data_IF_407584905858
#
_entry.id   IF_407584905858
#
_cell.length_a   1.000
_cell.length_b   1.000
_cell.length_c   1.000
_cell.angle_alpha   90.00
_cell.angle_beta   90.00
_cell.angle_gamma   90.00
#
_symmetry.space_group_name_H-M   'P 1'
#
loop_
_entity.id
_entity.type
_entity.pdbx_description
1 polymer ?
#
# COMPACT_ATOMS: atom_id res chain seq x y z
N UNK A 1 45.44 -8.24 4.53
CA UNK A 1 43.51 -7.60 4.78
C UNK A 1 43.04 -9.14 4.84
N UNK A 2 41.95 -9.34 5.69
CA UNK A 2 41.80 -10.67 5.71
C UNK A 2 40.25 -10.73 4.17
N UNK A 3 39.96 -11.61 3.81
CA UNK A 3 38.75 -11.50 2.53
C UNK A 3 37.21 -11.45 2.95
N UNK A 4 37.07 -10.43 3.02
CA UNK A 4 35.34 -10.71 3.54
C UNK A 4 34.94 -11.98 2.81
N UNK A 5 33.77 -12.01 3.37
CA UNK A 5 33.09 -13.42 3.20
C UNK A 5 32.04 -13.46 3.44
N UNK A 6 30.83 -13.82 2.30
CA UNK A 6 29.04 -13.74 2.64
C UNK A 6 29.10 -13.97 3.95
N UNK A 7 29.55 -14.98 4.60
CA UNK A 7 28.96 -15.82 5.93
C UNK A 7 29.45 -14.65 7.13
N UNK A 8 30.54 -13.99 6.98
CA UNK A 8 30.98 -12.89 8.10
C UNK A 8 30.19 -11.15 7.55
N UNK A 9 29.58 -11.45 6.36
CA UNK A 9 28.84 -10.23 5.88
C UNK A 9 27.42 -10.09 6.72
N UNK A 10 27.03 -11.52 6.53
CA UNK A 10 25.42 -11.50 7.01
C UNK A 10 24.98 -11.15 8.25
N UNK A 11 23.78 -10.63 8.72
CA UNK A 11 23.65 -10.63 10.30
C UNK A 11 23.02 -12.29 10.53
N UNK A 12 22.75 -12.01 12.03
CA UNK A 12 22.41 -13.12 12.87
C UNK A 12 21.15 -13.42 11.86
N UNK A 13 19.73 -12.45 12.00
CA UNK A 13 18.64 -12.76 11.84
C UNK A 13 18.53 -13.24 10.17
N UNK A 14 19.51 -13.21 9.46
CA UNK A 14 19.54 -13.58 7.81
C UNK A 14 20.74 -14.49 7.73
N UNK A 15 21.32 -15.51 8.49
CA UNK A 15 22.11 -16.42 8.64
C UNK A 15 22.06 -17.49 7.49
N UNK A 16 20.65 -18.05 7.61
CA UNK A 16 20.25 -19.02 6.30
C UNK A 16 20.61 -18.51 4.52
N UNK A 17 20.86 -17.30 4.84
CA UNK A 17 21.62 -16.28 3.41
C UNK A 17 22.89 -16.26 3.14
N UNK A 18 23.82 -16.86 4.13
CA UNK A 18 24.71 -17.47 3.68
C UNK A 18 24.85 -19.00 3.69
N UNK A 19 23.69 -19.83 3.89
CA UNK A 19 24.18 -21.33 3.89
C UNK A 19 23.90 -22.03 2.61
N UNK A 20 24.37 -22.94 1.91
CA UNK A 20 24.75 -23.25 0.85
C UNK A 20 23.53 -24.19 0.37
N UNK A 21 22.30 -23.49 0.58
CA UNK A 21 20.99 -24.12 0.02
C UNK A 21 20.24 -23.39 -0.66
N UNK A 22 19.00 -24.17 -1.07
CA UNK A 22 18.13 -23.79 -2.24
C UNK A 22 17.31 -22.70 -1.46
N UNK A 23 17.68 -21.30 -1.65
CA UNK A 23 16.36 -20.60 -1.24
C UNK A 23 14.82 -20.56 -2.01
N UNK A 24 13.57 -20.13 -0.83
CA UNK A 24 12.50 -20.35 -1.49
C UNK A 24 11.51 -19.08 -1.40
N UNK A 25 10.75 -19.24 -2.11
CA UNK A 25 9.37 -18.13 -1.55
C UNK A 25 9.25 -17.47 0.24
N UNK A 26 9.55 -18.90 1.34
CA UNK A 26 9.39 -18.72 2.33
C UNK A 26 10.68 -17.75 2.81
N UNK A 27 11.74 -17.52 2.43
CA UNK A 27 13.07 -16.99 2.49
C UNK A 27 12.71 -15.58 1.75
N UNK A 28 11.96 -15.31 0.95
CA UNK A 28 11.78 -13.89 0.86
C UNK A 28 11.02 -13.04 1.91
N UNK A 29 9.85 -13.97 2.03
CA UNK A 29 9.47 -13.47 3.00
C UNK A 29 9.64 -13.10 4.25
N UNK A 30 10.36 -14.05 4.71
CA UNK A 30 11.05 -13.87 5.77
C UNK A 30 11.94 -12.86 6.06
N UNK A 31 13.09 -12.75 4.68
CA UNK A 31 14.12 -11.44 4.65
C UNK A 31 13.28 -10.26 4.95
N UNK A 32 11.80 -10.02 3.91
CA UNK A 32 11.09 -9.11 3.63
C UNK A 32 10.80 -8.37 5.36
N UNK A 33 10.26 -9.32 6.09
CA UNK A 33 9.70 -8.98 7.31
C UNK A 33 10.66 -8.27 7.98
N UNK A 34 12.00 -9.27 8.17
CA UNK A 34 13.29 -8.89 9.08
C UNK A 34 13.69 -7.77 8.62
N UNK A 35 13.65 -7.26 7.44
CA UNK A 35 13.92 -5.65 6.86
C UNK A 35 13.16 -4.77 6.66
N UNK A 36 11.42 -4.90 7.66
CA UNK A 36 10.60 -4.64 7.53
C UNK A 36 10.47 -3.48 6.08
N UNK A 37 10.01 -4.29 5.57
CA UNK A 37 9.73 -4.09 3.66
C UNK A 37 8.27 -3.96 3.62
N UNK A 38 7.78 -2.91 2.81
CA UNK A 38 6.28 -2.37 2.89
C UNK A 38 6.40 -3.13 0.91
N UNK A 39 5.31 -3.34 0.65
CA UNK A 39 4.90 -4.28 -0.41
C UNK A 39 5.25 -3.08 -1.71
N UNK A 40 5.71 -2.27 -1.62
CA UNK A 40 6.20 -1.47 -2.76
C UNK A 40 7.65 -1.40 -3.20
N UNK A 41 7.92 -1.67 -1.77
CA UNK A 41 9.38 -2.05 -1.80
C UNK A 41 10.01 -3.03 -1.71
N UNK A 42 9.35 -4.35 -1.68
CA UNK A 42 9.36 -5.46 -2.05
C UNK A 42 9.77 -5.56 -3.38
N UNK A 43 8.35 -5.44 -3.95
CA UNK A 43 8.00 -5.50 -5.59
C UNK A 43 9.26 -4.80 -6.05
N UNK A 44 10.12 -3.22 -5.15
CA UNK A 44 11.02 -2.58 -5.88
C UNK A 44 12.66 -3.54 -6.16
N UNK A 45 12.50 -3.55 -4.81
CA UNK A 45 14.08 -4.51 -4.30
C UNK A 45 14.34 -6.02 -5.15
N UNK A 46 12.98 -6.67 -5.35
CA UNK A 46 13.16 -8.16 -5.83
C UNK A 46 12.94 -7.66 -7.72
N UNK A 47 12.41 -6.63 -8.16
CA UNK A 47 12.69 -6.60 -9.08
C UNK A 47 11.07 -7.09 -10.06
N UNK A 48 10.16 -7.82 -8.99
CA UNK A 48 8.88 -8.31 -9.56
C UNK A 48 7.20 -8.19 -9.00
N UNK A 49 6.88 -7.89 -9.81
CA UNK A 49 5.39 -7.80 -9.60
C UNK A 49 4.48 -8.63 -8.12
N UNK A 50 3.79 -7.87 -7.85
CA UNK A 50 2.92 -8.80 -6.44
C UNK A 50 2.27 -9.68 -6.46
N UNK A 51 1.74 -10.39 -7.79
CA UNK A 51 0.97 -11.43 -8.02
C UNK A 51 1.91 -12.31 -8.41
N UNK A 52 3.34 -12.26 -8.73
CA UNK A 52 4.67 -12.81 -8.79
C UNK A 52 5.26 -13.02 -7.74
N UNK A 53 5.43 -12.49 -6.50
CA UNK A 53 5.89 -12.45 -5.66
C UNK A 53 4.85 -13.54 -4.50
N UNK A 54 3.26 -13.20 -4.52
CA UNK A 54 2.37 -14.36 -3.95
C UNK A 54 2.31 -15.27 -4.44
N UNK A 55 2.48 -15.63 -5.96
CA UNK A 55 2.91 -17.02 -6.28
C UNK A 55 4.28 -18.03 -5.91
N UNK A 56 5.61 -16.58 -5.47
CA UNK A 56 6.57 -17.45 -4.93
C UNK A 56 6.43 -17.73 -3.82
N UNK A 57 5.30 -16.87 -2.88
CA UNK A 57 5.28 -17.30 -1.40
C UNK A 57 4.21 -18.53 -1.12
N UNK A 58 3.21 -18.15 -1.86
CA UNK A 58 1.74 -19.41 -1.50
C UNK A 58 2.16 -20.91 -1.90
N UNK A 59 2.92 -21.25 -2.81
CA UNK A 59 3.71 -22.33 -3.09
C UNK A 59 4.90 -22.95 -2.59
N UNK A 60 5.55 -21.97 -2.21
CA UNK A 60 6.92 -21.52 -1.35
C UNK A 60 7.95 -22.26 -2.50
N UNK A 61 7.81 -22.03 -3.45
CA UNK A 61 8.68 -22.33 -5.14
C UNK A 61 10.03 -21.99 -5.06
N UNK A 62 11.02 -22.70 -5.14
CA UNK A 62 12.36 -22.40 -5.86
C UNK A 62 12.50 -21.29 -6.37
N UNK A 63 13.59 -20.07 -5.63
CA UNK A 63 13.96 -19.03 -6.45
C UNK A 63 14.93 -19.18 -7.50
N UNK A 64 14.54 -18.79 -8.33
CA UNK A 64 15.57 -18.72 -9.48
C UNK A 64 16.75 -18.16 -9.36
N UNK A 65 18.10 -18.60 -9.95
CA UNK A 65 19.39 -18.09 -9.39
C UNK A 65 19.51 -16.74 -9.38
N UNK A 66 19.18 -15.83 -10.33
CA UNK A 66 19.07 -13.97 -10.11
C UNK A 66 18.66 -13.74 -8.60
N UNK A 67 17.58 -14.30 -8.62
CA UNK A 67 16.58 -13.45 -7.18
C UNK A 67 17.26 -14.76 -6.10
N UNK A 68 17.45 -15.84 -5.67
CA UNK A 68 18.55 -15.98 -4.88
C UNK A 68 19.78 -15.80 -4.32
N UNK A 69 20.17 -14.92 -5.63
CA UNK A 69 21.51 -14.61 -5.67
C UNK A 69 21.43 -12.90 -5.50
N UNK A 70 20.70 -11.97 -5.89
CA UNK A 70 20.16 -11.03 -5.35
C UNK A 70 19.98 -10.51 -3.97
N UNK A 71 18.91 -12.13 -2.91
CA UNK A 71 18.66 -12.06 -2.02
C UNK A 71 19.59 -12.20 -0.82
N UNK A 72 20.97 -13.14 -1.06
CA UNK A 72 21.46 -13.33 -0.55
C UNK A 72 22.79 -11.70 -0.37
N UNK A 73 22.76 -10.90 -1.34
CA UNK A 73 23.82 -9.79 -1.28
C UNK A 73 22.89 -8.88 -0.26
N UNK A 74 21.67 -8.46 -0.42
CA UNK A 74 20.56 -7.90 0.39
C UNK A 74 21.29 -8.50 2.04
N UNK A 75 21.25 -9.47 1.97
CA UNK A 75 21.42 -10.30 3.26
C UNK A 75 22.95 -9.81 3.99
N UNK A 76 23.88 -9.63 3.11
CA UNK A 76 24.81 -9.11 3.39
C UNK A 76 25.01 -7.88 2.99
N UNK A 77 24.35 -6.89 3.25
CA UNK A 77 24.74 -5.47 2.44
C UNK A 77 23.42 -4.95 1.93
N UNK A 78 22.57 -4.95 3.31
CA UNK A 78 21.23 -4.41 3.37
C UNK A 78 21.20 -3.23 3.33
N UNK A 79 22.00 -2.15 3.33
CA UNK A 79 22.38 -0.71 3.16
C UNK A 79 21.89 -0.57 1.70
N UNK A 80 22.08 -1.66 0.43
CA UNK A 80 22.15 -1.56 -0.68
C UNK A 80 20.66 -1.48 -1.17
N UNK A 81 19.50 -2.13 0.10
CA UNK A 81 18.18 -2.32 -0.66
C UNK A 81 17.40 -0.95 -1.20
N UNK A 82 16.66 -1.33 -2.02
CA UNK A 82 16.13 0.40 -2.29
C UNK A 82 15.13 0.66 -2.06
N UNK A 83 15.38 1.72 -0.53
CA UNK A 83 14.40 2.08 0.43
C UNK A 83 13.83 3.61 -0.23
N UNK A 84 12.45 3.64 0.06
CA UNK A 84 12.11 4.82 0.12
C UNK A 84 12.17 6.10 0.84
N UNK A 85 13.42 6.35 0.09
CA UNK A 85 13.61 8.27 1.11
C UNK A 85 12.46 8.58 1.58
N UNK A 86 12.15 9.77 2.22
CA UNK A 86 11.93 10.78 2.60
C UNK A 86 12.10 12.08 3.47
N UNK A 87 12.04 12.92 3.24
CA UNK A 87 12.65 14.02 3.87
C UNK A 87 12.09 14.14 5.30
N UNK A 88 12.83 14.87 6.26
CA UNK A 88 12.10 15.01 8.16
C UNK A 88 10.99 16.13 7.75
N UNK A 89 10.15 15.52 8.77
CA UNK A 89 8.97 16.56 8.74
C UNK A 89 9.34 18.24 8.42
N UNK A 90 10.09 18.28 9.84
CA UNK A 90 10.91 19.48 9.52
C UNK A 90 11.48 20.04 8.36
N UNK A 91 12.50 19.31 7.93
CA UNK A 91 13.03 19.85 6.49
C UNK A 91 12.28 20.25 5.81
N UNK A 92 11.30 19.35 5.33
CA UNK A 92 10.04 19.30 4.25
C UNK A 92 9.02 20.63 4.30
N UNK A 93 8.84 20.78 5.63
CA UNK A 93 7.97 22.28 6.33
C UNK A 93 8.98 23.17 5.96
N UNK A 94 10.51 23.68 6.33
CA UNK A 94 11.30 24.38 6.18
C UNK A 94 11.29 25.09 4.30
N UNK A 95 11.54 23.35 3.92
CA UNK A 95 11.31 23.95 2.51
C UNK A 95 10.19 24.54 1.90
N UNK A 96 8.97 24.25 2.47
CA UNK A 96 7.93 25.00 2.03
C UNK A 96 7.85 26.17 2.54
N UNK A 97 8.24 26.87 4.04
CA UNK A 97 8.16 27.71 4.09
C UNK A 97 9.17 28.41 3.46
N UNK A 98 10.15 28.09 2.68
CA UNK A 98 11.81 28.89 1.98
C UNK A 98 10.09 29.35 0.53
N UNK A 99 9.13 29.19 0.20
CA UNK A 99 8.49 28.98 -1.14
C UNK A 99 7.59 29.92 -0.47
N UNK A 100 6.68 29.56 0.38
CA UNK A 100 5.10 30.12 1.47
C UNK A 100 5.79 31.19 2.98
N UNK A 101 6.46 31.81 3.37
CA UNK A 101 6.73 32.50 4.07
C UNK A 101 5.43 32.73 5.67
N UNK A 102 4.12 32.60 4.75
CA UNK A 102 3.42 32.57 5.74
C UNK A 102 2.25 31.01 5.52
N UNK A 103 3.37 30.31 5.60
CA UNK A 103 2.93 28.83 5.63
C UNK A 103 3.16 28.26 7.42
N UNK A 104 1.71 27.58 7.45
CA UNK A 104 1.91 27.32 8.39
C UNK A 104 2.18 25.21 8.91
N UNK A 105 2.41 25.08 9.73
CA UNK A 105 3.18 23.23 9.68
C UNK A 105 1.97 22.74 9.94
N UNK A 106 0.53 23.04 10.70
CA UNK A 106 -0.34 22.39 10.83
C UNK A 106 -1.22 22.19 9.69
N UNK A 107 -1.06 23.39 8.80
CA UNK A 107 -1.75 23.28 7.16
C UNK A 107 -0.98 22.17 5.95
N UNK A 108 0.20 21.41 6.60
CA UNK A 108 0.73 20.64 5.83
C UNK A 108 -0.42 19.34 5.60
N UNK A 109 -1.71 19.34 5.91
CA UNK A 109 -2.19 17.81 5.64
C UNK A 109 -2.79 18.15 4.76
N UNK A 110 -3.70 19.62 3.75
CA UNK A 110 -3.44 19.20 2.37
C UNK A 110 -3.06 19.03 1.89
N UNK A 111 -1.56 19.12 2.10
CA UNK A 111 0.03 19.17 0.85
C UNK A 111 -0.02 17.38 0.40
N UNK A 112 -0.28 17.21 1.78
CA UNK A 112 0.05 15.17 1.91
C UNK A 112 -1.48 14.10 1.45
N UNK A 113 -2.58 14.89 1.07
CA UNK A 113 -4.18 14.18 0.46
C UNK A 113 -4.95 13.82 2.51
N UNK A 114 -4.01 14.58 3.54
CA UNK A 114 -4.41 13.25 5.10
C UNK A 114 -4.72 14.60 5.57
N UNK A 115 -5.71 13.92 6.36
CA UNK A 115 -6.59 15.08 7.53
C UNK A 115 -5.33 16.00 8.86
N UNK A 116 -5.72 16.80 9.32
CA UNK A 116 -4.90 17.24 10.26
C UNK A 116 -4.37 16.26 11.58
N UNK A 117 -5.17 15.58 12.00
CA UNK A 117 -4.55 14.70 13.06
C UNK A 117 -3.70 13.70 12.54
N UNK A 118 -3.44 13.90 11.21
CA UNK A 118 -2.46 12.75 11.16
C UNK A 118 -0.98 13.41 10.67
N UNK A 119 -1.25 14.51 11.04
CA UNK A 119 0.21 15.53 11.20
C UNK A 119 0.95 16.04 12.22
N UNK A 120 0.13 15.21 13.14
CA UNK A 120 0.32 15.07 14.91
C UNK A 120 1.75 13.57 14.50
N UNK A 121 1.19 12.99 14.48
CA UNK A 121 1.78 11.51 14.00
C UNK A 121 3.08 11.73 13.40
N UNK A 122 2.74 12.57 12.06
CA UNK A 122 3.91 12.32 11.27
C UNK A 122 5.22 13.52 11.51
N UNK A 123 4.74 14.35 12.69
CA UNK A 123 5.60 15.19 12.89
C UNK A 123 6.40 14.03 14.37
N UNK A 124 5.56 13.06 14.88
CA UNK A 124 6.34 12.69 16.28
C UNK A 124 7.25 11.63 15.61
N UNK A 125 6.53 10.87 14.90
CA UNK A 125 7.13 9.46 14.33
C UNK A 125 7.59 9.33 12.36
N UNK A 126 7.73 10.76 11.80
CA UNK A 126 7.92 10.65 10.60
C UNK A 126 7.50 10.17 9.59
N UNK A 127 7.85 10.31 8.37
CA UNK A 127 6.72 10.36 7.10
C UNK A 127 6.85 8.44 6.75
N UNK A 128 7.72 7.38 8.03
CA UNK A 128 7.36 6.23 7.84
C UNK A 128 5.90 5.90 8.52
N UNK A 129 5.29 6.44 9.29
CA UNK A 129 3.65 5.96 9.18
C UNK A 129 2.73 6.34 8.45
N UNK A 130 3.08 6.87 7.45
CA UNK A 130 2.43 7.17 5.98
C UNK A 130 1.88 5.94 5.05
N UNK A 131 1.42 6.01 4.59
CA UNK A 131 1.19 5.14 3.24
C UNK A 131 2.12 5.36 2.23
N UNK A 132 2.40 4.25 1.40
CA UNK A 132 3.15 4.94 0.07
C UNK A 132 3.21 5.69 -0.31
N UNK A 133 1.96 6.15 -0.91
CA UNK A 133 1.66 7.12 -1.60
C UNK A 133 1.64 8.58 -1.23
N UNK A 134 1.51 8.63 -0.08
CA UNK A 134 2.08 9.99 0.79
C UNK A 134 3.42 10.46 0.76
N UNK A 135 4.17 9.51 1.37
CA UNK A 135 5.81 8.93 1.19
C UNK A 135 6.32 9.46 -0.37
N UNK A 136 5.98 8.47 -1.55
CA UNK A 136 5.57 9.31 -2.90
C UNK A 136 5.26 10.89 -3.30
N UNK A 137 4.16 10.89 -2.67
CA UNK A 137 4.34 12.24 -2.84
C UNK A 137 4.86 13.48 -2.13
N UNK A 138 5.23 13.54 -1.16
CA UNK A 138 5.87 14.28 0.19
C UNK A 138 7.47 14.15 -0.77
N UNK A 139 8.01 13.80 -0.88
CA UNK A 139 9.18 13.45 -1.76
C UNK A 139 9.52 14.12 -3.02
N UNK A 140 7.87 13.53 -3.74
CA UNK A 140 7.94 14.22 -5.10
C UNK A 140 7.91 16.11 -4.93
N UNK A 141 6.91 16.45 -3.92
CA UNK A 141 6.94 17.56 -3.56
C UNK A 141 8.38 18.74 -3.58
N UNK A 142 8.88 17.69 -1.97
CA UNK A 142 10.10 17.74 -1.73
C UNK A 142 11.36 18.54 -2.49
N UNK A 143 11.20 17.39 -4.04
CA UNK A 143 12.24 17.76 -4.76
C UNK A 143 11.75 18.75 -5.87
N UNK A 144 10.44 18.68 -6.26
CA UNK A 144 10.18 19.78 -6.93
C UNK A 144 10.19 21.48 -6.64
N UNK A 145 10.00 21.85 -5.01
CA UNK A 145 10.78 22.30 -4.37
C UNK A 145 12.55 22.79 -4.41
N UNK A 146 13.18 21.73 -4.09
CA UNK A 146 14.40 21.50 -4.03
C UNK A 146 14.96 22.35 -5.62
N UNK A 147 13.91 21.68 -6.61
CA UNK A 147 15.17 22.60 -7.55
C UNK A 147 14.47 23.34 -8.10
N UNK A 148 13.16 24.23 -7.83
CA UNK A 148 12.76 25.51 -8.07
C UNK A 148 11.89 26.03 -7.06
N UNK A 149 11.75 26.71 -6.22
CA UNK A 149 10.96 27.40 -5.33
C UNK A 149 9.76 27.58 -5.70
N UNK A 150 9.47 28.16 -7.33
CA UNK A 150 8.76 28.57 -7.87
C UNK A 150 7.36 27.83 -8.63
N UNK A 151 7.89 26.14 -8.42
CA UNK A 151 7.30 25.55 -8.26
C UNK A 151 5.85 25.13 -7.37
N UNK A 152 5.88 25.76 -6.10
CA UNK A 152 5.00 26.14 -5.34
C UNK A 152 3.40 26.37 -5.80
N UNK A 153 3.65 27.19 -6.83
CA UNK A 153 2.31 27.69 -7.66
C UNK A 153 1.39 26.21 -7.60
N UNK A 154 2.41 25.49 -8.49
CA UNK A 154 1.64 24.73 -9.18
C UNK A 154 1.51 23.45 -8.30
N UNK A 155 2.18 23.36 -7.36
CA UNK A 155 1.84 22.77 -6.11
C UNK A 155 0.55 22.85 -5.51
N UNK A 156 0.30 24.10 -4.90
CA UNK A 156 -0.64 24.81 -4.51
C UNK A 156 -1.99 24.46 -5.74
N UNK A 157 -2.24 25.00 -6.86
CA UNK A 157 -3.13 24.68 -7.97
C UNK A 157 -3.60 23.54 -7.86
N UNK A 158 -2.51 22.66 -7.96
CA UNK A 158 -2.73 21.17 -7.60
C UNK A 158 -3.94 20.39 -6.67
N UNK A 159 -3.26 21.00 -5.31
CA UNK A 159 -4.35 20.85 -4.29
C UNK A 159 -5.70 21.27 -4.13
N UNK A 160 -5.35 22.34 -4.94
CA UNK A 160 -6.76 23.45 -5.09
C UNK A 160 -7.74 22.63 -6.36
N UNK A 161 -7.44 22.14 -6.95
CA UNK A 161 -8.31 21.39 -8.11
C UNK A 161 -8.38 20.07 -7.66
N UNK A 162 -8.03 19.43 -6.39
CA UNK A 162 -8.19 17.94 -6.20
C UNK A 162 -9.59 18.43 -4.95
N UNK A 163 -9.29 20.10 -4.33
CA UNK A 163 -10.25 20.45 -3.34
C UNK A 163 -11.34 20.39 -4.14
N UNK A 164 -11.34 21.12 -5.36
CA UNK A 164 -12.85 21.86 -5.98
C UNK A 164 -13.38 19.68 -6.36
N UNK A 165 -12.62 19.40 -6.80
CA UNK A 165 -12.58 17.93 -7.37
C UNK A 165 -13.72 17.15 -6.84
N UNK A 166 -13.76 17.14 -5.29
CA UNK A 166 -14.68 16.66 -3.74
C UNK A 166 -15.58 17.64 -3.37
N UNK A 167 -15.78 18.86 -4.18
CA UNK A 167 -16.53 19.88 -3.97
C UNK A 167 -16.29 20.38 -2.46
N UNK A 168 -14.95 21.09 -2.47
CA UNK A 168 -14.46 21.24 -1.21
C UNK A 168 -14.48 22.89 -1.53
N UNK A 169 -14.59 23.75 -0.53
CA UNK A 169 -13.69 25.10 -1.28
C UNK A 169 -12.18 25.28 -0.50
N UNK A 170 -11.87 25.60 -2.19
CA UNK A 170 -10.27 26.01 -2.40
C UNK A 170 -9.53 26.59 -1.44
N UNK A 171 -9.78 27.70 -1.24
CA UNK A 171 -9.26 28.74 -0.01
C UNK A 171 -9.61 28.09 1.11
N UNK A 172 -10.65 27.19 1.34
CA UNK A 172 -10.51 26.81 2.86
C UNK A 172 -10.20 25.27 3.39
N UNK A 173 -9.18 24.91 2.36
CA UNK A 173 -8.99 23.64 2.34
C UNK A 173 -7.47 23.62 3.32
N UNK A 174 -6.88 24.56 3.26
CA UNK A 174 -5.46 25.17 4.03
C UNK A 174 -5.59 25.92 5.12
N UNK A 175 -6.98 25.86 5.95
CA UNK A 175 -7.96 26.37 7.54
C UNK A 175 -7.83 24.93 7.80
N UNK A 176 -9.07 24.53 6.96
CA UNK A 176 -10.31 22.96 8.09
C UNK A 176 -8.93 21.61 8.08
N UNK A 177 -8.25 21.88 6.63
CA UNK A 177 -7.65 20.45 6.54
C UNK A 177 -7.95 18.98 7.07
N UNK A 178 -9.37 18.84 5.84
CA UNK A 178 -10.20 18.08 5.94
C UNK A 178 -10.37 17.67 4.18
N UNK A 179 -10.09 16.63 4.07
CA UNK A 179 -10.68 16.27 2.79
C UNK A 179 -12.18 15.37 2.34
N UNK A 180 -12.47 15.59 3.06
CA UNK A 180 -14.18 14.81 3.25
C UNK A 180 -14.92 16.17 3.41
N UNK A 181 -15.85 15.64 2.39
CA UNK A 181 -17.08 16.76 3.20
C UNK A 181 -17.91 16.23 4.05
N UNK A 182 -18.40 16.82 5.24
CA UNK A 182 -19.81 16.61 6.45
C UNK A 182 -20.61 15.90 5.42
N UNK A 183 -21.27 16.75 4.71
CA UNK A 183 -22.86 16.05 4.04
C UNK A 183 -22.65 15.03 3.16
N UNK A 184 -21.60 14.30 2.30
CA UNK A 184 -21.32 13.34 2.28
C UNK A 184 -21.48 12.11 2.85
N UNK A 185 -21.24 11.93 4.11
CA UNK A 185 -21.54 10.93 5.30
C UNK A 185 -22.89 10.91 5.94
N UNK A 186 -23.80 12.23 5.59
CA UNK A 186 -24.86 12.42 5.81
C UNK A 186 -25.90 10.97 4.81
N UNK A 187 -25.47 11.24 3.76
CA UNK A 187 -26.40 10.34 2.39
C UNK A 187 -26.03 9.20 2.46
N UNK A 188 -25.57 8.38 3.62
CA UNK A 188 -25.26 7.05 3.41
C UNK A 188 -26.10 6.47 5.00
N UNK A 189 -26.91 7.13 5.04
CA UNK A 189 -27.27 6.23 7.02
C UNK A 189 -28.89 7.04 7.01
N UNK A 190 -29.72 7.27 5.51
CA UNK A 190 -30.82 7.20 5.46
C UNK A 190 -31.87 6.23 4.80
N UNK A 191 -32.02 4.82 5.22
CA UNK A 191 -32.55 3.85 4.25
C UNK A 191 -33.07 3.01 5.02
N UNK A 192 -33.23 3.02 6.02
CA UNK A 192 -33.72 2.04 7.01
C UNK A 192 -35.86 2.48 6.43
N UNK A 193 -36.22 1.72 5.38
CA UNK A 193 -37.67 1.32 5.20
C UNK A 193 -37.32 -0.44 5.59
N UNK A 194 -38.06 0.28 7.32
CA UNK A 194 -38.88 -1.23 7.62
C UNK A 194 -39.26 -2.43 6.98
N UNK A 195 -39.09 -3.19 6.43
CA UNK A 195 -39.79 -4.30 5.81
C UNK A 195 -39.59 -5.24 6.55
N UNK A 196 -41.09 -5.33 7.31
CA UNK A 196 -41.63 -6.42 7.81
C UNK A 196 -41.06 -8.08 7.27
N UNK A 197 -40.72 -8.97 7.93
CA UNK A 197 -40.67 -10.37 7.40
C UNK A 197 -41.36 -10.48 6.94
N UNK A 198 -41.73 -11.47 5.36
CA UNK A 198 -42.69 -12.15 5.58
C UNK A 198 -41.83 -13.90 5.65
N UNK A 199 -42.83 -14.20 6.20
CA UNK A 199 -42.66 -15.64 6.75
C UNK A 199 -42.88 -16.58 5.32
N UNK A 200 -42.12 -16.74 4.69
CA UNK A 200 -41.79 -17.12 3.25
C UNK A 200 -41.71 -19.02 3.23
N UNK A 201 -42.97 -19.46 2.94
CA UNK A 201 -43.49 -20.75 3.25
C UNK A 201 -43.18 -21.35 2.17
N UNK A 202 -42.17 -22.26 1.79
CA UNK A 202 -41.52 -22.58 0.45
C UNK A 202 -42.84 -23.58 -0.03
N UNK A 203 -43.48 -22.90 -1.24
CA UNK A 203 -44.33 -23.82 -1.61
C UNK A 203 -43.66 -24.58 -3.27
N UNK A 204 -43.30 -26.02 -3.11
CA UNK A 204 -42.53 -26.75 -4.23
C UNK A 204 -43.51 -26.41 -5.40
N UNK A 205 -43.05 -26.25 -5.91
CA UNK A 205 -43.40 -26.23 -7.59
C UNK A 205 -43.36 -27.86 -8.16
N UNK A 206 -43.85 -28.32 -8.32
CA UNK A 206 -43.75 -29.79 -8.90
C UNK A 206 -44.18 -29.35 -10.77
N UNK A 207 -42.74 -29.17 -11.06
CA UNK A 207 -42.92 -28.81 -12.20
C UNK A 207 -43.19 -30.34 -13.27
N UNK A 208 -44.22 -30.95 -13.97
CA UNK A 208 -44.10 -32.13 -14.61
C UNK A 208 -43.51 -32.19 -16.27
N UNK A 209 -42.64 -32.98 -15.52
CA UNK A 209 -42.15 -33.28 -17.13
C UNK A 209 -42.21 -34.54 -17.44
N UNK A 210 -43.53 -34.53 -18.84
CA UNK A 210 -43.46 -35.58 -19.32
C UNK A 210 -42.41 -35.68 -20.28
N UNK A 211 -41.89 -36.84 -20.72
CA UNK A 211 -40.73 -37.41 -21.54
C UNK A 211 -41.23 -38.37 -21.86
N UNK A 212 -42.16 -38.99 -22.95
CA UNK A 212 -41.89 -40.14 -23.63
C UNK A 212 -40.56 -40.91 -23.84
N UNK A 213 -40.67 -42.02 -23.97
CA UNK A 213 -39.37 -42.89 -24.18
C UNK A 213 -38.17 -43.16 -23.69
N UNK A 214 -38.17 -44.39 -23.15
CA UNK A 214 -37.36 -45.20 -23.07
C UNK A 214 -35.66 -45.15 -22.76
N UNK A 215 -35.15 -45.30 -21.50
CA UNK A 215 -34.08 -45.71 -21.76
C UNK A 215 -33.19 -45.71 -19.95
N UNK A 216 -32.98 -46.66 -19.69
CA UNK A 216 -32.44 -46.99 -17.86
C UNK A 216 -30.70 -45.92 -18.01
N UNK A 217 -30.81 -44.79 -17.68
CA UNK A 217 -29.34 -44.11 -17.32
C UNK A 217 -29.55 -44.00 -15.80
N UNK A 218 -28.19 -44.64 -15.11
CA UNK A 218 -28.30 -44.96 -13.52
C UNK A 218 -27.39 -43.31 -13.45
N UNK A 219 -27.54 -41.97 -13.05
CA UNK A 219 -26.75 -41.32 -12.25
C UNK A 219 -27.05 -40.47 -10.63
N UNK A 220 -25.49 -41.08 -10.53
CA UNK A 220 -24.97 -40.49 -9.19
C UNK A 220 -24.66 -39.25 -9.38
N UNK A 221 -25.09 -38.31 -8.11
CA UNK A 221 -24.66 -36.99 -8.09
C UNK A 221 -23.20 -36.48 -7.91
N UNK A 222 -22.45 -35.60 -8.37
CA UNK A 222 -21.35 -35.17 -8.02
C UNK A 222 -21.37 -34.05 -7.31
N UNK A 223 -20.77 -33.86 -5.95
CA UNK A 223 -20.83 -32.65 -5.16
C UNK A 223 -19.17 -32.29 -5.42
N UNK A 224 -19.55 -30.82 -5.69
CA UNK A 224 -18.84 -29.57 -5.65
C UNK A 224 -18.59 -29.31 -4.88
N UNK A 225 -17.52 -29.40 -3.67
CA UNK A 225 -17.27 -28.26 -2.12
C UNK A 225 -16.48 -26.61 -2.62
N UNK A 226 -17.39 -25.86 -2.48
CA UNK A 226 -16.57 -24.58 -2.61
C UNK A 226 -15.74 -24.94 -1.10
#
# INVERSE_FOLDING_TARGET
MPKKTLRSSVSEENENLSQPMVLRGSNLDQFASTQNLGLIERATAFGMNTAAMYGLKNADLELKAPLAILLRLYGAFPETLPRMWTPSFTEFILLVQKAEPGFKEYSAGPLLGIDKNSIYRIRNEGFDVCKESTKILVTTIYKLLKEDLSNWSVIKDAVQVEASSRGLDPEQIWKKGKWKNPTTEAQKGDGSEETKKPTSTRKIRKVAVTNSDGGHSITKPIVWKN
#
